data_IF_809371697661
#
_entry.id   IF_809371697661
#
_cell.length_a   1.000
_cell.length_b   1.000
_cell.length_c   1.000
_cell.angle_alpha   90.00
_cell.angle_beta   90.00
_cell.angle_gamma   90.00
#
_symmetry.space_group_name_H-M   'P 1'
#
loop_
_entity.id
_entity.type
_entity.pdbx_description
1 polymer ?
#
# COMPACT_ATOMS: atom_id res chain seq x y z
N UNK A 1 29.05 46.26 11.58
CA UNK A 1 28.96 44.88 11.12
C UNK A 1 28.08 43.98 11.83
N UNK A 2 27.16 43.66 10.91
CA UNK A 2 27.26 41.71 10.72
C UNK A 2 27.14 41.14 11.64
N UNK A 3 26.00 39.86 11.98
CA UNK A 3 24.57 39.69 11.85
C UNK A 3 23.85 38.64 12.53
N UNK A 4 22.53 39.29 13.00
CA UNK A 4 21.77 38.24 13.47
C UNK A 4 21.53 37.59 12.68
N UNK A 5 21.83 35.65 13.01
CA UNK A 5 21.39 34.65 12.19
C UNK A 5 20.15 34.44 12.53
N UNK A 6 19.00 34.88 12.17
CA UNK A 6 17.62 35.12 12.36
C UNK A 6 17.66 32.97 11.76
N UNK A 7 17.74 32.32 12.70
CA UNK A 7 17.37 30.86 12.54
C UNK A 7 15.93 30.88 12.21
N UNK A 8 15.81 31.24 11.20
CA UNK A 8 14.02 30.29 9.68
C UNK A 8 14.18 29.31 9.84
N UNK A 9 14.04 28.42 11.10
CA UNK A 9 12.96 27.37 11.08
C UNK A 9 11.90 27.65 10.20
N UNK A 10 11.88 27.49 9.25
CA UNK A 10 10.91 27.08 8.00
C UNK A 10 9.80 26.47 8.56
N UNK A 11 8.75 26.85 8.83
CA UNK A 11 7.99 26.61 9.28
C UNK A 11 6.97 25.49 8.40
N UNK A 12 8.08 24.37 8.21
CA UNK A 12 7.17 23.37 7.06
C UNK A 12 5.85 22.78 7.58
N UNK A 13 4.77 23.56 6.98
CA UNK A 13 3.12 22.93 7.08
C UNK A 13 3.73 21.22 7.45
N UNK A 14 3.63 20.80 8.36
CA UNK A 14 2.61 19.23 7.84
C UNK A 14 2.05 18.92 6.94
N UNK A 15 1.96 17.48 6.77
CA UNK A 15 0.45 17.13 5.49
C UNK A 15 -0.15 16.09 7.00
N UNK A 16 -1.25 16.99 7.33
CA UNK A 16 -2.22 16.68 8.60
C UNK A 16 -3.01 15.49 7.72
N UNK A 17 -3.36 15.70 6.28
CA UNK A 17 -4.64 14.83 6.05
C UNK A 17 -4.00 13.60 4.84
N UNK A 18 -4.62 12.14 5.35
CA UNK A 18 -4.14 10.93 4.52
C UNK A 18 -5.53 10.81 4.18
N UNK A 19 -5.70 9.90 2.46
CA UNK A 19 -6.96 9.26 2.72
C UNK A 19 -6.79 8.07 2.93
N UNK A 20 -8.02 7.29 3.13
CA UNK A 20 -8.00 5.63 4.05
C UNK A 20 -7.52 4.85 2.49
N UNK A 21 -7.26 3.61 3.06
CA UNK A 21 -7.04 2.96 1.73
C UNK A 21 -8.70 2.18 1.46
N UNK A 22 -9.20 2.24 -0.02
CA UNK A 22 -10.10 1.52 -0.54
C UNK A 22 -10.34 0.25 -0.53
N UNK A 23 -10.93 -0.74 0.37
CA UNK A 23 -11.01 -1.91 0.45
C UNK A 23 -11.55 -2.68 -0.86
N UNK A 24 -12.60 -2.20 -1.56
CA UNK A 24 -13.48 -2.26 -2.33
C UNK A 24 -12.27 -2.36 -3.83
N UNK A 25 -11.66 -1.57 -4.04
CA UNK A 25 -10.52 -1.78 -4.91
C UNK A 25 -9.54 -1.90 -4.62
N UNK A 26 -9.09 -3.22 -4.12
CA UNK A 26 -7.56 -4.15 -3.96
C UNK A 26 -6.82 -4.09 -4.58
N UNK A 27 -7.01 -3.93 -5.84
CA UNK A 27 -5.78 -3.26 -7.07
C UNK A 27 -5.22 -2.05 -6.59
N UNK A 28 -5.73 -1.02 -6.30
CA UNK A 28 -4.78 0.08 -5.66
C UNK A 28 -4.12 0.26 -4.72
N UNK A 29 -3.94 -0.81 -4.19
CA UNK A 29 -2.75 -1.23 -2.86
C UNK A 29 -1.77 -0.45 -3.21
N UNK A 30 -0.79 -0.90 -4.33
CA UNK A 30 0.27 -0.56 -5.28
C UNK A 30 0.60 1.27 -4.75
N UNK A 31 -0.14 1.87 -5.21
CA UNK A 31 -0.91 3.41 -5.18
C UNK A 31 -1.39 3.61 -4.52
N UNK A 32 -1.81 3.41 -3.26
CA UNK A 32 -1.93 3.51 -1.72
C UNK A 32 -0.25 3.37 -0.86
N UNK A 33 0.09 2.51 -1.81
CA UNK A 33 1.52 2.10 -0.52
C UNK A 33 2.48 3.07 -0.90
N UNK A 34 2.59 3.71 -2.47
CA UNK A 34 3.53 4.82 -2.55
C UNK A 34 3.23 6.26 -2.03
N UNK A 35 1.70 6.68 -2.05
CA UNK A 35 1.63 7.69 -1.26
C UNK A 35 1.59 7.39 -0.21
N UNK A 36 1.53 6.58 0.88
CA UNK A 36 1.68 6.65 1.78
C UNK A 36 3.91 7.18 2.10
N UNK A 37 4.43 6.29 1.27
CA UNK A 37 5.78 6.56 1.55
C UNK A 37 6.13 8.12 0.91
N UNK A 38 5.44 8.57 0.44
CA UNK A 38 5.38 10.06 0.05
C UNK A 38 5.34 10.81 1.24
N UNK A 39 3.74 10.32 1.94
CA UNK A 39 3.71 11.25 3.03
C UNK A 39 4.44 11.02 3.92
N UNK A 40 5.15 10.07 4.42
CA UNK A 40 6.19 9.89 5.33
C UNK A 40 7.50 10.05 5.49
N UNK A 41 7.57 10.70 4.04
CA UNK A 41 9.10 11.36 3.73
C UNK A 41 8.65 12.75 4.20
N UNK A 42 7.37 13.18 3.49
CA UNK A 42 7.30 14.50 3.80
C UNK A 42 7.18 14.82 4.98
N UNK A 43 6.71 14.02 6.06
CA UNK A 43 6.85 14.47 7.39
C UNK A 43 7.93 13.98 8.23
N UNK A 44 9.30 13.66 7.10
CA UNK A 44 10.40 13.40 7.69
C UNK A 44 10.26 12.06 8.81
N UNK A 45 9.39 11.25 8.69
CA UNK A 45 9.03 9.85 9.61
C UNK A 45 9.81 8.97 8.79
N UNK A 46 10.92 8.36 9.44
CA UNK A 46 11.91 7.32 9.04
C UNK A 46 11.70 5.93 9.74
N UNK A 47 11.62 6.42 11.33
CA UNK A 47 11.62 5.17 11.77
C UNK A 47 10.34 4.09 11.48
N UNK A 48 11.09 3.04 11.98
CA UNK A 48 10.26 1.92 11.51
C UNK A 48 8.94 1.62 12.23
N UNK A 49 9.02 1.78 13.52
CA UNK A 49 7.63 1.87 15.13
C UNK A 49 6.98 3.40 14.45
N UNK A 50 7.38 4.55 14.12
CA UNK A 50 6.21 5.10 14.03
C UNK A 50 5.25 5.30 12.27
N UNK A 51 6.35 4.57 11.55
CA UNK A 51 6.02 4.67 10.23
C UNK A 51 4.66 3.54 10.02
N UNK A 52 4.87 2.25 11.10
CA UNK A 52 3.66 1.36 11.18
C UNK A 52 2.87 2.12 12.11
N UNK A 53 2.94 3.45 13.29
CA UNK A 53 1.77 3.95 13.74
C UNK A 53 0.91 4.63 12.60
N UNK A 54 1.59 5.37 11.86
CA UNK A 54 0.90 6.04 10.92
C UNK A 54 0.17 5.35 9.96
N UNK A 55 1.18 4.38 9.60
CA UNK A 55 0.13 3.36 8.39
C UNK A 55 -1.01 2.96 8.87
N UNK A 56 -0.90 2.44 10.41
CA UNK A 56 -2.05 2.01 11.29
C UNK A 56 -3.30 3.14 11.27
N UNK A 57 -3.17 4.05 11.66
CA UNK A 57 -4.11 5.35 12.26
C UNK A 57 -4.49 6.20 10.62
N UNK A 58 -3.80 6.04 9.52
CA UNK A 58 -4.23 6.19 8.10
C UNK A 58 -4.94 5.33 7.32
N UNK A 59 -5.02 3.93 7.57
CA UNK A 59 -5.55 3.16 6.30
C UNK A 59 -6.78 2.69 6.50
N UNK A 60 -7.68 3.10 7.36
CA UNK A 60 -8.88 3.06 7.96
C UNK A 60 -9.46 2.19 8.52
N UNK A 61 -9.93 1.62 9.35
CA UNK A 61 -11.06 0.28 10.43
C UNK A 61 -10.53 -0.90 9.52
N UNK A 62 -11.32 -1.05 8.61
CA UNK A 62 -11.37 -2.41 7.66
C UNK A 62 -10.02 -2.50 7.66
N UNK A 63 -9.03 -1.67 6.97
CA UNK A 63 -7.60 -2.17 6.41
C UNK A 63 -6.78 -2.45 8.12
N UNK A 64 -7.19 -2.04 8.95
CA UNK A 64 -6.43 -2.16 10.21
C UNK A 64 -7.21 -3.70 10.43
N UNK A 65 -8.40 -4.22 10.59
CA UNK A 65 -8.65 -5.09 11.01
C UNK A 65 -8.15 -6.27 10.36
N UNK A 66 -7.71 -6.14 8.91
CA UNK A 66 -6.91 -6.95 8.20
C UNK A 66 -5.48 -7.12 8.62
N UNK A 67 -5.28 -5.79 8.89
CA UNK A 67 -3.31 -5.96 9.64
C UNK A 67 -3.65 -6.89 11.11
N UNK A 68 -4.12 -6.78 11.58
CA UNK A 68 -4.83 -7.65 12.83
C UNK A 68 -4.60 -9.07 12.82
N UNK A 69 -5.91 -9.04 12.03
CA UNK A 69 -6.16 -10.55 11.61
C UNK A 69 -4.55 -11.35 10.89
N UNK A 70 -3.76 -10.78 10.48
CA UNK A 70 -3.18 -11.06 9.40
C UNK A 70 -1.66 -10.79 10.64
N UNK A 71 -1.17 -10.14 11.84
CA UNK A 71 -0.16 -10.15 12.64
C UNK A 71 -0.43 -11.13 13.83
N UNK A 72 -1.78 -11.04 14.24
CA UNK A 72 -2.13 -12.45 15.31
C UNK A 72 -1.25 -13.62 15.22
N UNK A 73 -0.91 -13.81 16.56
CA UNK A 73 -1.48 -13.60 18.16
C UNK A 73 -0.34 -12.23 18.37
N UNK A 74 0.70 -12.17 17.26
CA UNK A 74 1.78 -10.57 17.67
C UNK A 74 0.93 -10.07 17.61
N UNK A 75 2.19 -8.61 17.96
CA UNK A 75 1.88 -7.24 17.83
C UNK A 75 1.54 -6.76 16.41
N UNK A 76 0.96 -5.83 15.46
CA UNK A 76 1.44 -5.47 14.32
C UNK A 76 3.09 -5.39 13.58
N UNK A 77 3.36 -6.17 13.18
CA UNK A 77 4.57 -6.39 12.60
C UNK A 77 4.53 -6.34 11.55
N UNK A 78 4.31 -5.48 10.89
CA UNK A 78 4.04 -4.96 9.53
C UNK A 78 5.47 -5.20 8.23
N UNK A 79 4.95 -6.55 7.91
CA UNK A 79 6.15 -6.75 6.77
C UNK A 79 5.21 -6.00 5.17
N UNK A 80 5.56 -5.13 4.55
CA UNK A 80 5.13 -4.64 3.29
C UNK A 80 4.59 -5.55 2.28
N UNK A 81 5.81 -6.73 2.34
CA UNK A 81 5.25 -8.25 1.38
C UNK A 81 4.00 -8.44 1.78
N UNK A 82 3.68 -8.61 3.69
CA UNK A 82 2.49 -9.54 3.49
C UNK A 82 1.10 -9.02 3.19
N UNK A 83 1.23 -7.47 3.15
CA UNK A 83 -0.05 -6.60 2.52
C UNK A 83 -0.09 -6.69 1.43
N UNK A 84 0.98 -6.64 0.64
CA UNK A 84 0.94 -6.97 -1.18
C UNK A 84 0.52 -8.01 -1.46
N UNK A 85 1.05 -9.06 -0.72
CA UNK A 85 0.43 -10.70 -1.17
C UNK A 85 -1.26 -10.60 -0.58
N UNK A 86 -1.70 -9.95 0.53
CA UNK A 86 -3.30 -10.42 0.16
C UNK A 86 -3.79 -9.39 -0.21
N UNK A 87 -3.72 -8.15 -0.59
CA UNK A 87 -4.61 -7.74 -1.29
C UNK A 87 -4.33 -7.64 -2.88
N UNK A 88 -2.89 -7.79 -3.46
CA UNK A 88 -2.38 -8.22 -4.71
C UNK A 88 -2.02 -10.00 -5.04
N UNK A 89 -2.65 -11.21 -4.61
CA UNK A 89 -2.22 -12.54 -4.22
C UNK A 89 -1.34 -12.61 -5.51
N UNK A 90 -0.44 -13.63 -6.02
CA UNK A 90 0.20 -13.93 -7.34
C UNK A 90 -1.02 -14.92 -7.42
N UNK A 91 -1.46 -15.14 -9.03
CA UNK A 91 -2.32 -16.12 -8.74
C UNK A 91 -1.88 -17.49 -8.85
N UNK A 92 -1.93 -18.51 -8.81
CA UNK A 92 -1.39 -19.39 -9.01
C UNK A 92 -1.38 -20.15 -10.12
N UNK A 93 0.05 -20.99 -10.44
CA UNK A 93 0.31 -21.63 -11.76
C UNK A 93 -0.32 -22.67 -11.94
N UNK A 94 -1.35 -23.69 -10.96
CA UNK A 94 -2.19 -24.62 -11.43
C UNK A 94 -3.28 -24.18 -11.67
N UNK A 95 -3.94 -22.78 -11.35
CA UNK A 95 -4.98 -22.05 -11.89
C UNK A 95 -5.13 -21.77 -13.35
N UNK A 96 -4.02 -20.76 -13.85
CA UNK A 96 -3.23 -20.13 -14.51
C UNK A 96 -3.47 -21.56 -15.68
N UNK A 97 -2.89 -22.50 -15.69
CA UNK A 97 -2.64 -23.48 -16.44
C UNK A 97 -3.97 -24.37 -16.72
N UNK A 98 -4.78 -24.20 -15.58
CA UNK A 98 -6.29 -24.87 -16.03
C UNK A 98 -6.72 -23.86 -16.92
N UNK A 99 -6.76 -22.31 -16.77
CA UNK A 99 -7.79 -21.46 -17.35
C UNK A 99 -7.16 -21.42 -18.72
N UNK A 100 -5.97 -21.20 -18.97
CA UNK A 100 -4.99 -21.09 -20.41
C UNK A 100 -5.66 -22.78 -21.54
N UNK A 101 -5.68 -23.85 -20.47
CA UNK A 101 -6.28 -24.92 -20.82
C UNK A 101 -7.76 -25.28 -21.70
N UNK A 102 -8.77 -24.44 -20.80
CA UNK A 102 -9.88 -24.26 -20.53
C UNK A 102 -10.28 -23.22 -21.70
N UNK A 103 -9.40 -22.43 -22.35
CA UNK A 103 -9.53 -21.43 -23.11
C UNK A 103 -9.69 -21.86 -24.59
N UNK A 104 -11.25 -21.81 -25.46
CA UNK A 104 -11.76 -22.38 -26.67
C UNK A 104 -11.53 -21.21 -27.17
N UNK A 105 -11.08 -20.80 -28.70
CA UNK A 105 -11.01 -19.96 -29.78
C UNK A 105 -12.35 -19.62 -29.66
N UNK A 106 -12.97 -18.30 -29.64
CA UNK A 106 -14.51 -18.84 -29.95
C UNK A 106 -14.36 -18.04 -31.52
N UNK A 107 -15.61 -18.53 -32.26
CA UNK A 107 -16.25 -18.43 -33.62
C UNK A 107 -16.19 -16.84 -33.91
N UNK A 108 -15.14 -16.81 -35.21
CA UNK A 108 -14.54 -15.54 -34.91
C UNK A 108 -13.93 -14.62 -34.94
N UNK A 109 -12.87 -15.54 -33.32
CA UNK A 109 -11.78 -14.37 -33.05
C UNK A 109 -10.83 -14.87 -33.40
N UNK A 110 -10.20 -14.10 -34.21
CA UNK A 110 -8.80 -13.96 -35.02
C UNK A 110 -7.90 -14.79 -34.27
N UNK A 111 -6.49 -15.55 -34.94
CA UNK A 111 -5.46 -15.96 -34.51
C UNK A 111 -4.73 -14.94 -33.29
N UNK A 112 -4.31 -13.70 -33.50
CA UNK A 112 -4.11 -12.43 -33.02
C UNK A 112 -4.63 -12.01 -31.47
N UNK A 113 -5.79 -12.68 -31.66
CA UNK A 113 -7.17 -12.03 -30.14
C UNK A 113 -6.82 -13.41 -29.21
N UNK A 114 -6.88 -14.59 -29.99
CA UNK A 114 -6.72 -15.97 -29.14
C UNK A 114 -5.37 -15.86 -28.48
#
# INVERSE_FOLDING_TARGET
MRNNLVNTTTDMKTITHFEEFDTSNPAGWEEYSERLVFFLEANSIREGPRRLAVLCSVCGPKTYSIIKSLTSPDPPRLRKHSMKNHFMPRPSEVYQRFLYHRRLQQPGEGVAAY
#
